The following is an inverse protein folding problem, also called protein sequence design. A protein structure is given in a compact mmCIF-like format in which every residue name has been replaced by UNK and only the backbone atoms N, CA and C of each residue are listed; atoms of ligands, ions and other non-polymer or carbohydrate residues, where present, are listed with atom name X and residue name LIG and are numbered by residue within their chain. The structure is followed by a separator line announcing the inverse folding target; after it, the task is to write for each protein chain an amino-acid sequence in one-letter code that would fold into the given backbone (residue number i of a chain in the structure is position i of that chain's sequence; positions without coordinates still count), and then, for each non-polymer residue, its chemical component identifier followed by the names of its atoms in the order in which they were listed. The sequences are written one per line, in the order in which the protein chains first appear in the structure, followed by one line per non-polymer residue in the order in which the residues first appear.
data_IF_302455423236
#
_entry.id   IF_302455423236
#
_cell.length_a   1.000
_cell.length_b   1.000
_cell.length_c   1.000
_cell.angle_alpha   90.00
_cell.angle_beta   90.00
_cell.angle_gamma   90.00
#
_symmetry.space_group_name_H-M   'P 1'
#
loop_
_entity.id
_entity.type
_entity.pdbx_description
1 polymer ?
#
# COMPACT_ATOMS: atom_id res chain seq x y z
N UNK A 1 -11.92 -9.87 -3.18
CA UNK A 1 -12.51 -10.29 -4.95
C UNK A 1 -11.14 -11.24 -5.39
N UNK A 2 -11.57 -12.64 -5.10
CA UNK A 2 -10.41 -14.08 -5.57
C UNK A 2 -10.03 -13.67 -6.72
N UNK A 3 -8.59 -14.30 -6.97
CA UNK A 3 -7.97 -13.57 -7.66
C UNK A 3 -8.16 -15.05 -8.88
N UNK A 4 -8.31 -13.92 -10.33
CA UNK A 4 -8.71 -14.64 -11.85
C UNK A 4 -7.17 -14.40 -12.36
N UNK A 5 -7.31 -15.86 -13.46
CA UNK A 5 -6.49 -15.56 -14.37
C UNK A 5 -5.63 -14.09 -15.17
N UNK A 6 -5.28 -13.28 -14.71
CA UNK A 6 -5.11 -12.25 -15.96
C UNK A 6 -5.62 -11.05 -15.56
N UNK A 7 -6.28 -10.88 -14.78
CA UNK A 7 -7.04 -9.95 -14.31
C UNK A 7 -6.77 -8.87 -14.05
N UNK A 8 -7.06 -7.34 -13.72
CA UNK A 8 -6.40 -6.30 -13.30
C UNK A 8 -7.94 -5.39 -12.26
N UNK A 9 -7.32 -5.39 -11.48
CA UNK A 9 -8.64 -4.94 -9.98
C UNK A 9 -7.93 -3.21 -10.02
N UNK A 10 -8.90 -2.16 -9.59
CA UNK A 10 -8.52 -1.03 -9.52
C UNK A 10 -9.43 -0.68 -8.30
N UNK A 11 -9.45 0.01 -7.20
CA UNK A 11 -9.93 0.17 -6.06
C UNK A 11 -9.47 2.28 -6.28
N UNK A 12 -10.27 2.91 -6.75
CA UNK A 12 -10.30 4.15 -6.10
C UNK A 12 -10.74 4.66 -5.71
N UNK A 13 -10.74 5.68 -3.54
CA UNK A 13 -11.50 6.38 -3.31
C UNK A 13 -11.04 7.67 -3.25
N UNK A 14 -12.35 8.83 -2.99
CA UNK A 14 -12.21 9.90 -2.68
C UNK A 14 -12.76 10.60 -1.16
N UNK A 15 -12.03 11.38 -0.27
CA UNK A 15 -13.16 11.32 0.03
C UNK A 15 -12.52 13.19 0.95
N UNK A 16 -13.64 13.99 0.87
CA UNK A 16 -13.59 15.68 1.22
C UNK A 16 -13.54 15.49 2.39
N UNK A 17 -14.50 15.10 2.68
CA UNK A 17 -14.93 14.85 4.75
C UNK A 17 -14.12 14.43 5.15
N UNK A 18 -14.18 14.48 6.35
CA UNK A 18 -13.46 13.39 7.61
C UNK A 18 -14.35 11.70 7.06
N UNK A 19 -13.14 11.00 7.39
CA UNK A 19 -13.97 9.65 6.72
C UNK A 19 -12.65 8.85 7.64
N UNK A 20 -13.52 7.92 7.80
CA UNK A 20 -13.31 6.88 8.74
C UNK A 20 -13.50 5.10 7.13
N UNK A 21 -12.44 4.70 7.28
CA UNK A 21 -12.40 4.04 5.74
C UNK A 21 -11.81 2.62 6.54
N UNK A 22 -12.40 1.46 6.18
CA UNK A 22 -11.28 0.25 5.80
C UNK A 22 -11.52 -0.10 4.92
N UNK A 23 -10.20 -0.01 4.90
CA UNK A 23 -9.69 -0.18 3.45
C UNK A 23 -10.01 -1.68 2.48
N UNK A 24 -9.99 -1.42 1.15
CA UNK A 24 -10.51 -3.17 0.73
C UNK A 24 -9.11 -4.39 1.08
N UNK A 25 -9.74 -5.30 1.12
CA UNK A 25 -8.81 -6.28 0.49
C UNK A 25 -9.00 -6.43 -0.41
N UNK A 26 -7.98 -7.14 -1.35
CA UNK A 26 -7.61 -7.52 -2.28
C UNK A 26 -6.76 -8.58 -2.41
N UNK A 27 -6.87 -10.06 -2.97
CA UNK A 27 -6.12 -10.75 -3.22
C UNK A 27 -5.54 -11.35 -4.39
N UNK A 28 -4.44 -11.55 -4.81
CA UNK A 28 -3.62 -11.54 -6.54
C UNK A 28 -3.55 -12.58 -6.57
N UNK A 29 -3.84 -12.75 -8.27
CA UNK A 29 -4.33 -13.81 -9.15
C UNK A 29 -2.85 -14.03 -10.00
N UNK A 30 -2.83 -14.97 -11.13
CA UNK A 30 -1.72 -14.80 -11.75
C UNK A 30 -1.78 -13.90 -13.17
N UNK A 31 -0.81 -13.84 -12.53
CA UNK A 31 -0.40 -12.79 -13.92
C UNK A 31 -1.39 -11.54 -13.68
N UNK A 32 -1.68 -10.84 -12.81
CA UNK A 32 -3.05 -9.92 -12.88
C UNK A 32 -2.19 -8.49 -12.03
N UNK A 33 -2.52 -7.83 -12.21
CA UNK A 33 -2.25 -6.47 -11.64
C UNK A 33 -3.72 -5.60 -10.62
N UNK A 34 -2.77 -5.83 -9.27
CA UNK A 34 -4.04 -4.71 -8.63
C UNK A 34 -3.48 -3.55 -7.85
N UNK A 35 -4.59 -2.41 -7.72
CA UNK A 35 -3.94 -1.41 -7.32
C UNK A 35 -5.33 -0.53 -6.95
N UNK A 36 -4.75 0.06 -5.22
CA UNK A 36 -6.27 0.65 -4.33
C UNK A 36 -4.92 2.28 -4.68
N UNK A 37 -5.78 3.05 -4.98
CA UNK A 37 -5.22 4.61 -4.66
C UNK A 37 -6.76 4.87 -3.87
N UNK A 38 -6.27 6.29 -2.69
CA UNK A 38 -7.45 6.45 -1.51
C UNK A 38 -6.91 7.98 -1.38
N UNK A 39 -7.64 8.63 -1.78
CA UNK A 39 -7.75 10.21 -1.68
C UNK A 39 -8.13 11.26 -0.16
N UNK A 40 -7.41 11.22 0.80
CA UNK A 40 -8.47 12.21 1.83
C UNK A 40 -7.80 13.86 1.99
N UNK A 41 -9.11 14.76 1.39
CA UNK A 41 -8.96 16.22 1.46
C UNK A 41 -8.65 16.73 2.81
N UNK A 42 -9.34 16.34 4.04
CA UNK A 42 -9.35 16.26 5.47
C UNK A 42 -8.95 15.39 6.24
N UNK A 43 -9.03 15.30 7.40
CA UNK A 43 -8.94 14.36 8.55
C UNK A 43 -9.21 13.16 8.54
N UNK A 44 -9.01 11.89 8.29
CA UNK A 44 -9.02 10.97 8.47
C UNK A 44 -8.44 9.90 8.85
N UNK A 45 -9.40 8.73 9.61
CA UNK A 45 -8.40 7.49 10.06
C UNK A 45 -9.00 6.20 9.13
N UNK A 46 -7.49 5.49 8.92
CA UNK A 46 -7.66 4.45 7.76
C UNK A 46 -7.09 3.07 7.96
N UNK A 47 -7.75 2.70 8.11
CA UNK A 47 -7.34 0.96 8.46
C UNK A 47 -6.89 0.79 7.50
N UNK A 48 -5.70 1.34 6.55
CA UNK A 48 -5.51 0.99 5.09
C UNK A 48 -5.09 -0.36 4.68
N UNK A 49 -5.24 -0.85 3.33
CA UNK A 49 -5.63 -2.17 2.99
C UNK A 49 -4.87 -2.86 2.98
N UNK A 50 -5.01 -4.00 3.05
CA UNK A 50 -4.24 -5.59 2.98
C UNK A 50 -4.35 -5.96 1.41
N UNK A 51 -2.95 -6.75 1.15
CA UNK A 51 -2.95 -6.83 -0.49
C UNK A 51 -1.83 -8.31 -0.62
N UNK A 52 -2.33 -8.77 -0.62
CA UNK A 52 -1.81 -10.11 -0.90
C UNK A 52 -1.87 -10.68 -2.12
N UNK A 53 -0.39 -10.84 -2.56
CA UNK A 53 0.43 -11.24 -3.78
C UNK A 53 0.31 -12.71 -4.67
N UNK A 54 -0.18 -12.36 -5.96
CA UNK A 54 -0.05 -13.90 -6.45
C UNK A 54 0.83 -14.36 -7.36
N UNK A 55 0.84 -15.04 -8.24
CA UNK A 55 2.10 -15.51 -9.03
C UNK A 55 2.14 -14.74 -10.08
N UNK A 56 2.95 -13.87 -10.27
CA UNK A 56 3.96 -12.83 -11.55
C UNK A 56 3.12 -11.51 -11.46
N UNK A 57 2.49 -11.00 -10.47
CA UNK A 57 1.36 -10.12 -10.69
C UNK A 57 2.14 -9.09 -10.29
N UNK A 58 1.62 -7.48 -10.52
CA UNK A 58 2.11 -6.47 -9.80
C UNK A 58 1.18 -5.23 -8.82
N UNK A 59 1.05 -4.88 -7.33
CA UNK A 59 0.45 -4.69 -6.72
C UNK A 59 0.58 -3.53 -6.11
N UNK A 60 0.02 -2.83 -6.13
CA UNK A 60 0.19 -1.02 -5.72
C UNK A 60 -0.87 -0.78 -4.59
N UNK A 61 -0.38 0.12 -3.31
CA UNK A 61 -1.51 1.12 -3.08
C UNK A 61 -0.29 2.34 -2.75
N UNK A 62 -1.44 3.24 -3.09
CA UNK A 62 -1.23 4.88 -3.36
C UNK A 62 -2.22 5.61 -2.06
N UNK A 63 -1.96 5.64 -1.37
CA UNK A 63 -2.27 7.12 -0.02
C UNK A 63 -2.04 8.49 0.09
N UNK A 64 -3.22 9.44 -0.78
CA UNK A 64 -2.67 10.57 -0.28
C UNK A 64 -4.00 11.58 0.71
N UNK A 65 -2.87 11.99 1.17
CA UNK A 65 -3.84 12.88 2.67
C UNK A 65 -3.44 14.12 2.10
N UNK A 66 -4.13 15.64 2.54
CA UNK A 66 -4.06 16.84 2.58
C UNK A 66 -3.85 17.17 3.63
N UNK A 67 -4.27 16.62 4.87
CA UNK A 67 -4.04 17.26 6.41
C UNK A 67 -4.23 16.41 7.24
N UNK A 68 -4.61 16.71 8.65
CA UNK A 68 -4.28 15.55 9.72
C UNK A 68 -4.39 14.31 9.36
N UNK A 69 -3.53 12.99 9.39
CA UNK A 69 -4.33 11.89 9.25
C UNK A 69 -3.53 10.78 9.89
N UNK A 70 -4.14 10.13 10.63
CA UNK A 70 -3.69 8.35 11.13
C UNK A 70 -4.32 7.37 10.51
N UNK A 71 -2.58 6.57 9.79
CA UNK A 71 -2.94 5.58 9.18
C UNK A 71 -2.36 4.97 9.96
N UNK A 72 -3.07 3.65 10.31
CA UNK A 72 -2.76 2.32 10.10
C UNK A 72 -2.06 1.72 8.97
N UNK A 73 -0.81 1.45 9.37
CA UNK A 73 0.13 0.80 7.74
C UNK A 73 -0.76 -0.13 6.65
N UNK A 74 -0.36 0.13 5.89
CA UNK A 74 -0.81 -0.94 4.52
C UNK A 74 0.26 -2.18 5.01
N UNK A 75 -0.47 -3.14 4.41
CA UNK A 75 0.27 -4.76 4.85
C UNK A 75 0.46 -5.34 3.31
N UNK A 76 1.14 -5.44 2.46
CA UNK A 76 1.47 -6.37 1.31
C UNK A 76 2.20 -7.45 1.21
N UNK A 77 1.16 -8.63 1.20
CA UNK A 77 1.99 -9.47 1.09
C UNK A 77 2.63 -10.67 -0.11
N UNK A 78 4.08 -10.61 -0.11
CA UNK A 78 4.51 -10.69 -1.63
C UNK A 78 3.88 -12.16 -2.88
N UNK A 79 3.67 -12.19 -3.79
CA UNK A 79 3.43 -13.58 -4.67
C UNK A 79 5.18 -14.03 -5.01
N UNK A 80 5.19 -15.20 -5.64
CA UNK A 80 6.33 -15.44 -6.89
C UNK A 80 6.30 -14.71 -8.22
N UNK A 81 7.40 -13.97 -8.15
CA UNK A 81 7.96 -13.20 -9.47
C UNK A 81 7.01 -11.89 -9.77
N UNK A 82 6.56 -11.08 -8.82
CA UNK A 82 5.77 -10.11 -8.72
C UNK A 82 6.13 -8.80 -8.58
N UNK A 83 6.18 -7.61 -8.68
CA UNK A 83 5.91 -6.36 -8.21
C UNK A 83 5.41 -5.34 -7.06
N UNK A 84 5.94 -5.44 -5.92
CA UNK A 84 4.87 -4.59 -4.40
C UNK A 84 5.12 -3.25 -4.98
N UNK A 85 4.46 -2.60 -4.76
CA UNK A 85 4.61 -0.68 -4.07
C UNK A 85 3.21 -0.28 -3.30
N UNK A 86 3.88 0.69 -2.15
CA UNK A 86 3.46 1.14 -1.12
C UNK A 86 3.78 2.76 -1.72
N UNK A 87 2.92 3.84 -2.21
CA UNK A 87 3.18 4.81 -2.11
C UNK A 87 2.59 5.82 -1.01
N UNK A 88 2.98 6.75 -0.01
CA UNK A 88 2.36 6.93 1.02
C UNK A 88 2.51 8.37 0.83
N UNK A 89 1.62 9.96 0.41
CA UNK A 89 1.99 10.93 0.70
C UNK A 89 1.27 12.24 1.53
N UNK A 90 1.80 12.43 2.40
CA UNK A 90 1.10 13.43 3.05
C UNK A 90 1.68 15.04 3.12
N UNK A 91 0.88 15.86 3.18
CA UNK A 91 1.06 17.16 2.76
C UNK A 91 0.99 18.11 4.24
N UNK A 92 0.26 17.38 5.31
CA UNK A 92 0.46 17.69 6.70
C UNK A 92 1.04 16.66 8.34
N UNK A 93 0.40 17.52 9.13
CA UNK A 93 0.88 16.67 9.89
C UNK A 93 0.42 14.89 10.00
N UNK A 94 1.28 13.89 10.09
CA UNK A 94 0.54 12.09 9.79
C UNK A 94 1.28 11.62 10.78
N UNK A 95 0.64 10.83 11.69
CA UNK A 95 1.00 9.79 12.59
C UNK A 95 0.83 8.44 11.24
N UNK A 96 2.02 7.62 11.38
CA UNK A 96 2.13 6.96 10.14
C UNK A 96 2.81 5.56 11.24
N UNK A 97 2.04 4.19 11.17
CA UNK A 97 2.44 3.32 11.65
C UNK A 97 3.35 2.57 10.24
N UNK A 98 4.21 2.04 10.40
CA UNK A 98 5.23 1.53 9.87
C UNK A 98 4.34 0.31 8.72
N UNK A 99 4.48 0.84 7.48
CA UNK A 99 4.37 -0.14 6.47
C UNK A 99 4.46 -1.44 6.75
N UNK A 100 4.10 -2.54 6.26
CA UNK A 100 4.70 -3.75 6.84
C UNK A 100 4.84 -4.57 5.09
N UNK A 101 5.71 -4.44 4.18
CA UNK A 101 5.83 -5.72 3.39
C UNK A 101 6.58 -7.32 3.39
N UNK A 102 5.84 -7.96 2.94
CA UNK A 102 6.32 -9.49 3.59
C UNK A 102 6.96 -9.53 1.85
N UNK A 103 7.67 -10.00 1.61
CA UNK A 103 8.34 -10.08 0.43
C UNK A 103 8.00 -11.81 -0.15
N UNK A 104 7.71 -11.94 -1.52
CA UNK A 104 7.78 -13.08 -2.40
C UNK A 104 8.91 -13.44 -3.35
N UNK A 105 9.13 -14.79 -3.65
CA UNK A 105 10.14 -14.76 -3.89
C UNK A 105 10.66 -14.48 -5.95
N UNK A 106 11.20 -13.73 -6.09
CA UNK A 106 11.89 -13.05 -7.32
C UNK A 106 11.39 -12.02 -7.79
N UNK A 107 10.84 -10.94 -6.48
CA UNK A 107 10.23 -10.03 -7.02
C UNK A 107 10.85 -8.66 -6.97
N UNK A 108 10.24 -7.43 -6.98
CA UNK A 108 10.85 -5.95 -6.06
C UNK A 108 9.94 -5.48 -5.43
N UNK A 109 10.18 -4.85 -4.76
CA UNK A 109 9.62 -4.22 -3.23
C UNK A 109 9.86 -3.10 -2.82
N UNK A 110 9.08 -1.97 -3.10
CA UNK A 110 9.38 -0.42 -2.94
C UNK A 110 8.06 -0.13 -1.70
N UNK A 111 9.03 0.78 -0.65
CA UNK A 111 8.10 1.64 -0.31
C UNK A 111 8.55 2.97 -0.01
N UNK A 112 7.29 3.89 -0.78
CA UNK A 112 7.78 5.46 -1.06
C UNK A 112 7.02 6.18 0.03
N UNK A 113 7.57 6.91 0.78
CA UNK A 113 7.13 7.98 1.67
C UNK A 113 7.78 9.36 1.48
N UNK A 114 6.37 10.17 1.17
CA UNK A 114 6.46 11.75 0.70
C UNK A 114 5.80 12.58 1.54
N UNK A 115 6.83 13.38 2.36
CA UNK A 115 5.90 14.38 3.76
C UNK A 115 5.98 15.82 3.65
N UNK A 116 5.45 16.93 3.43
CA UNK A 116 5.81 17.91 3.31
C UNK A 116 6.35 19.07 4.93
N UNK A 117 5.63 18.30 6.13
CA UNK A 117 5.57 18.14 7.65
C UNK A 117 5.99 17.48 8.63
N UNK A 118 5.55 18.00 9.87
CA UNK A 118 6.35 17.02 10.81
C UNK A 118 5.82 15.27 10.65
N UNK A 119 6.00 14.89 11.17
CA UNK A 119 5.70 13.11 10.72
C UNK A 119 6.42 12.34 11.62
N UNK A 120 5.49 11.71 12.23
CA UNK A 120 5.76 10.59 13.13
C UNK A 120 5.86 8.86 12.39
N UNK A 121 6.63 8.38 11.56
CA UNK A 121 6.47 7.47 11.35
C UNK A 121 7.21 6.47 11.92
N UNK A 122 6.37 5.53 12.71
CA UNK A 122 7.39 3.97 12.62
C UNK A 122 8.14 3.29 11.40
N UNK A 123 9.53 2.78 11.78
CA UNK A 123 10.27 2.21 10.48
C UNK A 123 9.93 1.38 9.78
N UNK A 124 9.56 1.70 8.53
CA UNK A 124 9.30 0.59 7.88
C UNK A 124 9.49 -1.05 7.84
N UNK A 125 8.91 -2.15 8.20
CA UNK A 125 9.48 -2.96 7.66
C UNK A 125 9.13 -3.62 6.51
N UNK A 126 10.11 -4.00 5.66
CA UNK A 126 10.52 -5.43 4.99
C UNK A 126 10.94 -6.33 4.87
N UNK A 127 10.53 -7.57 4.70
CA UNK A 127 10.95 -9.10 4.88
C UNK A 127 11.05 -9.15 3.66
N UNK A 128 12.49 -9.28 3.53
CA UNK A 128 12.73 -9.30 1.85
C UNK A 128 12.57 -11.21 1.73
N UNK A 129 12.00 -11.87 0.42
CA UNK A 129 11.61 -12.22 0.08
C UNK A 129 13.08 -12.98 -0.91
N UNK A 130 13.14 -14.25 -1.28
CA UNK A 130 14.27 -14.80 -2.21
C UNK A 130 14.71 -14.14 -2.89
N UNK A 131 15.83 -13.48 -3.40
CA UNK A 131 15.98 -12.58 -4.95
C UNK A 131 15.10 -11.44 -4.91
N UNK A 132 14.76 -10.95 -4.01
CA UNK A 132 13.66 -9.31 -3.83
C UNK A 132 14.88 -8.53 -3.75
N UNK A 133 13.98 -7.29 -4.48
CA UNK A 133 15.18 -5.87 -4.37
C UNK A 133 14.52 -5.10 -3.66
N UNK A 134 14.58 -4.78 -2.22
CA UNK A 134 13.99 -3.87 -1.74
C UNK A 134 14.29 -2.70 -1.13
N UNK A 135 13.65 -1.71 -1.55
CA UNK A 135 14.24 -0.10 -1.49
C UNK A 135 12.86 0.61 -0.80
N UNK A 136 13.35 1.42 0.48
CA UNK A 136 12.71 2.39 0.78
C UNK A 136 13.61 4.02 0.64
N UNK A 137 12.57 4.89 0.77
CA UNK A 137 12.98 6.06 0.03
C UNK A 137 12.13 6.97 1.21
#
# INVERSE_FOLDING_TARGET
MEGGLGGSNSIALNFQKEATVKAPLMEGGLGGSNSIALNFQKEATVKAPLMEGGLGGSNSIALNFQKEVTVKAPLMEGGLGGSNSIALNFQKEVTVKAPLMEGGLGGSNSIALNFQKEVTVKAPLMEGGWGDQTRSR
#
